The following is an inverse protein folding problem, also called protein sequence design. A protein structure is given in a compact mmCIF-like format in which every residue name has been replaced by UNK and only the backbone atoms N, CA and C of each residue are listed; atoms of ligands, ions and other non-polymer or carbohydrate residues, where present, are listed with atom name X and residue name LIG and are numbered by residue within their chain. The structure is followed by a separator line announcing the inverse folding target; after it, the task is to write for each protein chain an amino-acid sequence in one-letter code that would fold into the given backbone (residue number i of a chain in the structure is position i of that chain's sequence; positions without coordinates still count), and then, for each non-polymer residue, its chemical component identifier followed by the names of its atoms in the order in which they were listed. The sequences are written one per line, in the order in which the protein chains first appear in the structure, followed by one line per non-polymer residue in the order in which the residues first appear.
data_IF_934351789812
#
_entry.id   IF_934351789812
#
_cell.length_a   1.000
_cell.length_b   1.000
_cell.length_c   1.000
_cell.angle_alpha   90.00
_cell.angle_beta   90.00
_cell.angle_gamma   90.00
#
_symmetry.space_group_name_H-M   'P 1'
#
loop_
_entity.id
_entity.type
_entity.pdbx_description
1 polymer ?
#
# COMPACT_ATOMS: atom_id res chain seq x y z
N UNK A 1 -21.34 18.60 -15.85
CA UNK A 1 -20.43 18.05 -15.36
C UNK A 1 -19.22 17.55 -14.91
N UNK A 2 -18.86 18.23 -13.83
CA UNK A 2 -17.20 18.38 -13.59
C UNK A 2 -16.92 17.31 -13.19
N UNK A 3 -15.95 16.85 -14.39
CA UNK A 3 -15.43 15.71 -14.31
C UNK A 3 -14.50 15.90 -12.76
N UNK A 4 -14.77 14.81 -11.59
CA UNK A 4 -13.88 14.64 -10.31
C UNK A 4 -12.62 14.20 -11.09
N UNK A 5 -11.38 15.10 -11.44
CA UNK A 5 -10.02 14.77 -11.26
C UNK A 5 -9.58 13.60 -10.40
N UNK A 6 -9.53 13.11 -10.46
CA UNK A 6 -8.85 11.95 -9.13
C UNK A 6 -7.71 12.04 -9.32
N UNK A 7 -7.27 13.23 -9.13
CA UNK A 7 -5.15 13.42 -9.24
C UNK A 7 -5.05 12.52 -7.82
N UNK A 8 -4.71 11.32 -8.23
CA UNK A 8 -3.95 10.56 -7.14
C UNK A 8 -2.25 10.78 -7.07
N UNK A 9 -2.42 11.06 -5.64
CA UNK A 9 -0.83 11.49 -5.35
C UNK A 9 0.20 10.78 -6.34
N UNK A 10 1.79 11.23 -6.34
CA UNK A 10 2.25 10.52 -6.89
C UNK A 10 3.23 9.30 -6.36
N UNK A 11 3.58 7.93 -7.18
CA UNK A 11 4.36 7.44 -6.44
C UNK A 11 5.71 7.51 -7.05
N UNK A 12 7.23 7.68 -5.80
CA UNK A 12 8.08 7.78 -6.29
C UNK A 12 8.76 6.76 -5.65
N UNK A 13 9.83 6.09 -5.96
CA UNK A 13 10.71 5.25 -5.23
C UNK A 13 11.57 5.97 -3.96
N UNK A 14 11.55 5.28 -2.86
CA UNK A 14 12.30 6.01 -1.53
C UNK A 14 13.72 5.31 -1.60
N UNK A 15 14.02 3.85 -2.58
CA UNK A 15 15.43 3.72 -2.51
C UNK A 15 16.76 3.84 -3.27
N UNK A 16 16.35 4.58 -4.01
CA UNK A 16 16.82 5.48 -5.13
C UNK A 16 17.50 6.72 -4.19
N UNK A 17 18.38 7.22 -4.58
CA UNK A 17 18.84 8.49 -4.49
C UNK A 17 18.07 10.28 -5.14
N UNK A 18 17.91 9.33 -6.69
CA UNK A 18 16.83 10.58 -7.17
C UNK A 18 15.36 10.32 -6.97
N UNK A 19 14.69 9.66 -5.89
CA UNK A 19 13.65 9.79 -5.88
C UNK A 19 12.34 9.52 -7.23
N UNK A 20 12.83 8.74 -7.72
CA UNK A 20 12.46 8.78 -9.55
C UNK A 20 11.02 8.62 -9.21
N UNK A 21 9.94 9.34 -10.10
CA UNK A 21 8.58 9.22 -10.47
C UNK A 21 8.66 7.44 -11.16
N UNK A 22 7.20 6.72 -10.44
CA UNK A 22 7.10 5.51 -10.78
C UNK A 22 6.37 5.98 -11.46
N UNK A 23 4.90 6.39 -10.94
CA UNK A 23 3.92 6.91 -11.59
C UNK A 23 3.27 8.38 -10.99
N UNK A 24 2.84 9.19 -12.21
CA UNK A 24 1.86 8.98 -13.25
C UNK A 24 2.70 8.96 -14.30
N UNK A 25 4.00 9.67 -14.60
CA UNK A 25 5.19 9.47 -15.41
C UNK A 25 6.29 8.65 -14.93
N UNK A 26 6.25 7.39 -15.19
CA UNK A 26 7.22 6.50 -15.34
C UNK A 26 8.68 7.56 -15.74
N UNK A 27 9.54 7.86 -14.81
CA UNK A 27 10.85 8.22 -15.55
C UNK A 27 11.50 7.15 -16.18
N UNK A 28 12.40 7.36 -16.78
CA UNK A 28 12.91 6.40 -17.82
C UNK A 28 14.26 6.28 -16.52
N UNK A 29 14.28 7.02 -15.35
CA UNK A 29 15.57 6.54 -14.49
C UNK A 29 14.86 5.45 -13.63
N UNK A 30 13.43 5.03 -13.30
CA UNK A 30 13.25 3.84 -13.00
C UNK A 30 13.99 1.93 -13.64
N UNK A 31 13.98 2.88 -15.01
CA UNK A 31 14.61 1.42 -15.47
C UNK A 31 16.42 1.56 -14.61
N UNK A 32 16.83 2.18 -14.52
CA UNK A 32 18.03 2.65 -13.94
C UNK A 32 18.07 2.48 -12.29
N UNK A 33 17.10 2.05 -11.52
CA UNK A 33 16.83 1.45 -10.41
C UNK A 33 17.17 0.25 -10.07
N UNK A 34 18.60 0.17 -9.43
CA UNK A 34 19.55 -0.82 -9.67
C UNK A 34 19.39 -1.45 -8.60
N UNK A 35 18.28 -1.31 -7.60
CA UNK A 35 17.87 -1.96 -6.37
C UNK A 35 16.54 -2.38 -6.74
N UNK A 36 15.70 -2.84 -5.95
CA UNK A 36 14.16 -3.07 -5.82
C UNK A 36 13.52 -1.75 -5.45
N UNK A 37 12.78 -1.35 -6.17
CA UNK A 37 11.76 -0.34 -6.40
C UNK A 37 10.87 -0.59 -5.10
N UNK A 38 11.17 0.79 -3.69
CA UNK A 38 10.06 0.49 -2.65
C UNK A 38 9.70 1.63 -2.62
N UNK A 39 8.31 2.22 -2.77
CA UNK A 39 7.82 3.09 -2.69
C UNK A 39 6.38 3.25 -1.46
N UNK A 40 6.31 4.82 -0.92
CA UNK A 40 4.80 5.06 -0.53
C UNK A 40 3.65 5.66 -0.89
N UNK A 41 2.84 5.56 -0.51
CA UNK A 41 1.61 6.23 -1.29
C UNK A 41 0.66 6.36 -0.15
N UNK A 42 -0.72 7.05 -0.02
CA UNK A 42 -0.52 8.25 -1.33
C UNK A 42 0.48 9.39 -0.98
N UNK A 43 0.42 10.21 0.40
CA UNK A 43 1.32 11.04 0.43
C UNK A 43 1.78 10.82 2.12
N UNK A 44 3.01 10.42 1.75
CA UNK A 44 3.86 9.57 2.66
C UNK A 44 4.64 11.07 3.37
N UNK A 45 4.31 10.77 4.64
CA UNK A 45 4.47 11.51 6.08
C UNK A 45 6.51 10.79 5.78
N UNK A 46 7.45 12.08 6.39
CA UNK A 46 8.92 11.65 6.14
C UNK A 46 8.91 10.34 7.29
N UNK A 47 8.20 10.74 8.61
CA UNK A 47 8.51 9.59 9.61
C UNK A 47 7.66 8.44 8.99
N UNK A 48 6.32 8.41 8.38
CA UNK A 48 6.26 6.77 7.84
C UNK A 48 7.36 6.61 6.51
N UNK A 49 7.83 6.98 6.22
CA UNK A 49 8.64 6.56 5.03
C UNK A 49 9.89 6.27 5.62
N UNK A 50 10.48 6.95 6.88
CA UNK A 50 11.87 6.26 7.27
C UNK A 50 11.20 5.67 8.33
N UNK A 51 9.94 5.21 8.81
CA UNK A 51 9.61 3.88 9.59
C UNK A 51 9.51 2.59 8.64
N UNK A 52 9.17 2.67 7.13
CA UNK A 52 8.97 1.57 6.39
C UNK A 52 10.46 1.43 6.27
N UNK A 53 11.47 2.10 5.79
CA UNK A 53 12.81 2.19 5.02
C UNK A 53 13.93 1.42 6.47
N UNK A 54 13.80 2.03 7.55
CA UNK A 54 14.69 1.76 8.70
C UNK A 54 14.24 0.92 9.65
N UNK A 55 13.04 0.49 9.98
CA UNK A 55 12.23 -0.26 10.55
C UNK A 55 11.58 -1.35 10.11
N UNK A 56 11.25 -1.46 8.96
CA UNK A 56 11.25 -2.65 8.11
C UNK A 56 12.05 -3.23 7.12
N UNK A 57 12.27 -2.49 6.37
CA UNK A 57 13.04 -2.88 5.01
C UNK A 57 14.69 -2.79 5.12
N UNK A 58 15.30 -2.48 5.89
CA UNK A 58 16.97 -2.66 6.26
C UNK A 58 17.64 -3.74 6.94
N UNK A 59 16.44 -4.40 7.34
CA UNK A 59 16.54 -5.95 7.87
C UNK A 59 15.90 -7.20 7.08
N UNK A 60 15.34 -6.70 5.72
CA UNK A 60 14.64 -7.77 5.19
C UNK A 60 15.32 -7.56 3.85
N UNK A 61 16.04 -6.52 3.34
CA UNK A 61 16.37 -6.33 1.64
C UNK A 61 16.81 -7.47 1.04
N UNK A 62 17.92 -8.20 1.30
CA UNK A 62 17.83 -9.78 0.94
C UNK A 62 16.44 -10.76 0.33
N UNK A 63 15.49 -10.23 0.69
CA UNK A 63 14.49 -10.79 0.61
C UNK A 63 13.20 -10.31 -0.58
N UNK A 64 13.18 -8.97 -0.69
CA UNK A 64 12.22 -8.29 -1.25
C UNK A 64 12.35 -8.13 -2.65
N UNK A 65 12.56 -8.86 -3.75
CA UNK A 65 13.30 -9.20 -5.05
C UNK A 65 12.32 -8.19 -6.11
N UNK A 66 11.30 -8.17 -5.57
CA UNK A 66 10.07 -7.82 -6.46
C UNK A 66 9.49 -6.17 -6.45
N UNK A 67 10.03 -5.27 -5.21
CA UNK A 67 9.63 -3.89 -4.79
C UNK A 67 8.59 -3.57 -4.43
N UNK A 68 7.63 -2.99 -3.53
CA UNK A 68 6.72 -2.96 -2.82
C UNK A 68 5.81 -1.26 -3.03
N UNK A 69 4.59 -0.66 -2.95
CA UNK A 69 4.02 0.24 -2.37
C UNK A 69 3.81 -0.11 -1.09
N UNK A 70 4.00 0.09 -0.33
CA UNK A 70 3.85 0.59 1.18
C UNK A 70 2.58 1.68 1.25
N UNK A 71 1.07 1.46 1.02
CA UNK A 71 -0.04 2.36 0.89
C UNK A 71 -0.30 2.60 3.12
N UNK A 72 -0.21 3.98 3.33
CA UNK A 72 -0.52 4.72 4.52
C UNK A 72 -2.14 4.48 4.31
N UNK A 73 -2.52 3.29 4.88
CA UNK A 73 -3.85 3.06 4.95
C UNK A 73 -4.49 3.56 6.35
N UNK A 74 -4.54 4.97 6.52
CA UNK A 74 -5.17 5.90 7.59
C UNK A 74 -6.39 6.79 6.88
N UNK A 75 -6.82 6.70 8.47
CA UNK A 75 -8.21 7.74 8.15
C UNK A 75 -8.25 9.13 7.71
N UNK A 76 -7.03 9.42 7.31
CA UNK A 76 -6.46 10.90 6.93
C UNK A 76 -6.48 10.79 5.20
N UNK A 77 -6.66 9.50 4.82
CA UNK A 77 -6.75 9.11 3.24
C UNK A 77 -7.75 8.29 2.89
N UNK A 78 -9.24 8.41 3.79
CA UNK A 78 -9.91 7.60 3.56
C UNK A 78 -10.88 7.75 2.57
N UNK A 79 -11.17 9.23 1.74
CA UNK A 79 -11.33 9.36 0.22
C UNK A 79 -10.88 8.47 -0.35
N UNK A 80 -9.47 8.37 -0.54
CA UNK A 80 -9.44 7.55 -1.85
C UNK A 80 -9.70 6.35 -1.87
N UNK A 81 -9.86 5.79 -0.71
CA UNK A 81 -10.57 4.10 -0.07
C UNK A 81 -11.84 3.89 -0.40
N UNK A 82 -12.84 4.61 -0.69
CA UNK A 82 -14.18 4.45 -1.06
C UNK A 82 -14.06 4.52 -2.28
N UNK A 83 -13.46 3.57 -3.38
CA UNK A 83 -13.60 3.19 -5.23
C UNK A 83 -12.30 2.21 -5.15
N UNK A 84 -12.60 1.77 -6.78
CA UNK A 84 -11.30 0.79 -7.17
C UNK A 84 -10.08 1.40 -7.17
N UNK A 85 -10.36 3.12 -7.82
CA UNK A 85 -9.63 3.53 -8.74
C UNK A 85 -8.51 3.52 -8.28
N UNK A 86 -8.08 4.22 -6.98
CA UNK A 86 -6.81 4.36 -5.94
C UNK A 86 -5.88 2.87 -6.63
N UNK A 87 -6.59 1.34 -6.30
CA UNK A 87 -6.32 0.29 -6.52
C UNK A 87 -5.25 -0.47 -7.75
N UNK A 88 -6.08 0.37 -8.57
CA UNK A 88 -6.13 -0.18 -10.30
C UNK A 88 -4.83 0.75 -10.76
N UNK A 89 -5.10 2.09 -10.38
CA UNK A 89 -3.97 2.92 -10.05
C UNK A 89 -2.42 2.34 -9.93
N UNK A 90 -2.42 1.98 -8.29
CA UNK A 90 -0.93 1.09 -7.92
C UNK A 90 -0.82 -0.01 -8.65
N UNK A 91 -1.62 -0.67 -8.96
CA UNK A 91 -1.49 -2.03 -9.74
C UNK A 91 -0.95 -1.82 -11.03
N UNK A 92 -0.81 -0.64 -12.14
CA UNK A 92 -0.25 -0.16 -12.57
C UNK A 92 1.23 -0.28 -12.64
N UNK A 93 1.83 0.02 -12.05
CA UNK A 93 3.22 0.01 -11.25
C UNK A 93 3.85 -1.01 -11.37
N UNK A 94 3.01 -2.78 -11.18
CA UNK A 94 3.63 -3.76 -10.90
C UNK A 94 4.57 -4.13 -9.79
N UNK A 95 4.55 -3.02 -8.78
CA UNK A 95 4.83 -3.34 -7.54
C UNK A 95 3.92 -3.95 -6.37
N UNK A 96 4.34 -4.78 -5.13
CA UNK A 96 3.66 -5.58 -4.54
C UNK A 96 3.19 -4.40 -3.60
N UNK A 97 1.49 -4.64 -3.78
CA UNK A 97 1.17 -3.51 -2.55
C UNK A 97 0.60 -3.84 -1.48
N UNK A 98 1.41 -2.79 -0.69
CA UNK A 98 1.19 -3.48 1.33
C UNK A 98 0.43 -2.71 1.50
N UNK A 99 -0.44 -2.95 2.48
CA UNK A 99 -1.40 -1.80 3.55
C UNK A 99 -0.83 -2.39 4.98
N UNK A 100 -0.29 -0.72 4.95
CA UNK A 100 -0.36 -0.59 6.25
C UNK A 100 -1.40 0.13 7.11
N UNK A 101 -2.05 -0.38 7.91
CA UNK A 101 -3.51 -0.13 7.92
C UNK A 101 -3.10 0.03 9.55
N UNK A 102 -4.23 1.78 10.35
CA UNK A 102 -4.65 2.13 11.37
C UNK A 102 -5.81 1.45 11.57
N UNK A 103 -6.24 1.39 13.22
CA UNK A 103 -7.31 0.69 13.72
C UNK A 103 -8.63 0.67 13.20
N UNK A 104 -8.54 2.00 13.17
CA UNK A 104 -10.07 2.38 12.74
C UNK A 104 -10.71 1.68 11.45
N UNK A 105 -9.49 1.81 10.36
CA UNK A 105 -9.53 1.39 9.06
C UNK A 105 -9.76 -0.22 9.01
N UNK A 106 -9.30 -1.26 10.12
CA UNK A 106 -9.16 -2.60 10.07
C UNK A 106 -10.42 -3.27 8.60
N UNK A 107 -11.65 -3.08 9.12
CA UNK A 107 -12.66 -3.51 8.83
C UNK A 107 -12.42 -3.38 6.81
N UNK A 108 -12.42 -1.79 6.98
CA UNK A 108 -11.85 -1.74 5.11
C UNK A 108 -10.67 -2.48 4.64
N UNK A 109 -9.75 -1.90 5.26
CA UNK A 109 -8.58 -2.98 4.74
C UNK A 109 -8.54 -4.53 4.69
N UNK A 110 -9.62 -5.29 5.09
CA UNK A 110 -9.99 -6.71 5.58
C UNK A 110 -11.08 -6.48 4.39
N UNK A 111 -11.87 -5.76 4.07
CA UNK A 111 -12.25 -5.50 2.82
C UNK A 111 -11.97 -5.32 1.12
N UNK A 112 -11.22 -4.95 1.28
CA UNK A 112 -10.15 -4.75 0.07
C UNK A 112 -9.48 -5.84 -0.30
N UNK A 113 -8.94 -6.48 0.82
CA UNK A 113 -7.66 -7.72 0.86
C UNK A 113 -8.32 -9.04 0.23
N UNK A 114 -10.18 -9.27 1.23
CA UNK A 114 -10.69 -10.20 0.80
C UNK A 114 -11.39 -10.58 -0.47
N UNK A 115 -11.67 -9.01 -1.11
CA UNK A 115 -12.30 -8.90 -2.42
C UNK A 115 -11.13 -8.72 -3.87
N UNK A 116 -10.33 -8.63 -3.20
CA UNK A 116 -8.59 -7.91 -4.45
C UNK A 116 -7.90 -8.65 -4.02
N UNK A 117 -7.48 -9.89 -5.27
CA UNK A 117 -6.22 -10.17 -5.33
C UNK A 117 -4.66 -9.53 -5.24
N UNK A 118 -5.34 -8.31 -5.68
CA UNK A 118 -4.12 -7.62 -5.97
C UNK A 118 -3.12 -6.87 -4.63
N UNK A 119 -3.34 -6.56 -3.79
CA UNK A 119 -3.10 -6.62 -2.34
C UNK A 119 -2.51 -7.99 -1.61
N UNK A 120 -1.40 -7.41 -1.57
CA UNK A 120 0.07 -8.71 -1.60
C UNK A 120 -0.26 -9.01 0.47
N UNK A 121 -0.26 -7.73 1.08
CA UNK A 121 -0.35 -8.06 2.49
C UNK A 121 -1.02 -7.10 2.96
N UNK A 122 -1.47 -7.13 4.24
CA UNK A 122 -1.74 -6.24 5.59
C UNK A 122 -0.79 -6.41 6.43
N UNK A 123 -0.49 -5.28 6.92
CA UNK A 123 0.59 -4.75 7.84
C UNK A 123 -0.29 -4.23 9.34
N UNK A 124 -1.06 -4.56 10.31
CA UNK A 124 -1.35 -3.94 11.08
C UNK A 124 -1.15 -3.33 12.07
N UNK A 125 -1.60 -2.28 13.10
CA UNK A 125 -0.83 -1.52 13.62
C UNK A 125 -0.38 -2.55 14.88
N UNK A 126 -1.48 -3.36 15.58
CA UNK A 126 -0.86 -4.54 16.89
C UNK A 126 0.48 -5.12 16.21
N UNK A 127 1.12 -5.17 14.50
CA UNK A 127 1.77 -5.95 14.42
C UNK A 127 3.83 -5.07 15.05
N UNK A 128 4.03 -5.65 15.53
CA UNK A 128 5.43 -4.78 15.94
C UNK A 128 6.68 -5.34 14.79
N UNK A 129 7.79 -4.25 14.42
CA UNK A 129 8.54 -4.42 13.42
C UNK A 129 9.07 -5.90 13.27
N UNK A 130 9.57 -6.62 13.94
CA UNK A 130 9.97 -7.96 13.95
C UNK A 130 8.78 -8.69 13.24
N UNK A 131 7.27 -8.56 14.21
CA UNK A 131 6.42 -9.52 13.20
C UNK A 131 5.49 -9.37 11.79
N UNK A 132 5.64 -7.91 11.52
CA UNK A 132 5.35 -7.33 10.65
C UNK A 132 6.43 -7.58 9.41
N UNK A 133 7.56 -7.81 9.48
CA UNK A 133 8.56 -8.29 8.89
C UNK A 133 8.80 -9.47 8.56
N UNK A 134 8.29 -10.46 9.63
CA UNK A 134 8.15 -11.58 9.72
C UNK A 134 7.30 -12.23 8.30
N UNK A 135 6.43 -11.18 8.93
CA UNK A 135 4.86 -11.53 7.84
C UNK A 135 5.40 -11.49 6.40
N UNK A 136 6.39 -10.29 5.88
CA UNK A 136 6.87 -10.21 4.64
C UNK A 136 7.40 -11.37 3.99
N UNK A 137 8.78 -11.52 4.76
CA UNK A 137 9.78 -12.33 4.69
C UNK A 137 8.70 -13.37 4.03
N UNK A 138 7.91 -14.61 4.54
CA UNK A 138 6.96 -15.36 4.66
C UNK A 138 6.29 -15.22 3.39
N UNK A 139 5.50 -14.18 2.80
CA UNK A 139 4.79 -13.83 2.17
C UNK A 139 5.62 -13.99 0.60
N UNK A 140 6.76 -13.16 0.81
CA UNK A 140 7.40 -13.59 -0.32
C UNK A 140 8.02 -14.65 -0.82
N UNK A 141 8.90 -15.52 0.21
CA UNK A 141 9.17 -16.52 -0.05
C UNK A 141 8.71 -17.93 0.06
N UNK A 142 7.69 -18.23 1.07
CA UNK A 142 6.71 -19.40 0.94
C UNK A 142 5.42 -19.61 0.23
N UNK A 143 5.25 -18.03 -0.36
CA UNK A 143 3.75 -17.59 -0.82
C UNK A 143 2.50 -18.38 -0.38
N UNK A 144 2.32 -18.53 1.05
CA UNK A 144 1.48 -19.08 1.74
C UNK A 144 0.04 -17.97 1.88
N UNK A 145 -0.98 -18.23 1.88
CA UNK A 145 -1.86 -17.56 2.04
C UNK A 145 -1.53 -16.70 3.19
N UNK A 146 -1.75 -15.28 2.89
CA UNK A 146 -1.84 -14.47 4.06
C UNK A 146 -3.53 -14.16 4.39
N UNK A 147 -3.58 -14.32 5.72
CA UNK A 147 -4.99 -14.22 6.24
C UNK A 147 -4.89 -13.23 6.97
N UNK A 148 -6.28 -12.19 6.71
CA UNK A 148 -6.57 -10.94 7.42
C UNK A 148 -6.90 -11.53 8.86
N UNK A 149 -7.10 -10.00 9.77
CA UNK A 149 -7.61 -10.51 11.25
C UNK A 149 -8.72 -9.86 11.53
N UNK A 150 -9.59 -10.30 12.28
CA UNK A 150 -10.62 -9.28 12.75
C UNK A 150 -11.94 -8.92 11.64
N UNK A 151 -12.74 -8.34 11.58
CA UNK A 151 -14.00 -8.23 11.02
C UNK A 151 -13.46 -7.08 9.52
N UNK A 152 -14.31 -7.66 8.33
CA UNK A 152 -14.23 -7.05 7.34
C UNK A 152 -15.29 -6.64 6.83
N UNK A 153 -15.64 -5.33 6.43
CA UNK A 153 -17.18 -4.65 6.14
C UNK A 153 -17.73 -5.67 4.68
N UNK A 154 -18.59 -5.90 5.04
CA UNK A 154 -19.55 -6.52 3.98
C UNK A 154 -19.94 -5.27 2.72
N UNK A 155 -20.38 -6.05 1.82
CA UNK A 155 -20.45 -5.20 0.39
C UNK A 155 -21.19 -3.94 0.73
N UNK A 156 -22.56 -4.38 1.37
CA UNK A 156 -23.15 -2.77 1.83
C UNK A 156 -22.79 -2.04 2.83
N UNK A 157 -22.02 -2.47 3.60
CA UNK A 157 -21.30 -1.20 4.34
C UNK A 157 -20.31 -0.47 3.78
N UNK A 158 -19.56 -1.52 2.60
CA UNK A 158 -18.40 -0.74 1.73
C UNK A 158 -19.36 0.63 0.98
N UNK A 159 -20.48 -0.09 0.31
CA UNK A 159 -21.04 0.49 -1.10
C UNK A 159 -21.55 2.08 0.39
N UNK A 160 -22.33 2.20 1.58
CA UNK A 160 -23.09 3.27 2.33
C UNK A 160 -21.93 3.57 2.76
N UNK A 161 -20.71 3.16 2.86
CA UNK A 161 -19.69 4.26 3.36
C UNK A 161 -18.98 5.19 2.53
N UNK A 162 -19.10 4.39 0.84
CA UNK A 162 -18.62 5.40 -0.17
C UNK A 162 -19.95 6.44 -0.15
N UNK A 163 -21.36 6.33 -0.24
CA UNK A 163 -21.86 6.88 -0.24
C UNK A 163 -21.96 8.18 0.82
N UNK A 164 -21.47 8.12 1.95
CA UNK A 164 -22.01 8.83 3.05
C UNK A 164 -20.38 9.58 2.91
N UNK A 165 -19.04 8.99 2.01
CA UNK A 165 -18.14 10.15 2.23
C UNK A 165 -18.31 10.90 0.81
N UNK A 166 -19.49 10.50 -0.33
CA UNK A 166 -19.15 11.15 -1.71
C UNK A 166 -20.08 12.68 -0.86
N UNK A 167 -21.03 12.44 -0.57
CA UNK A 167 -22.04 13.70 0.04
C UNK A 167 -23.47 13.62 -0.66
#
# INVERSE_FOLDING_TARGET
MKSLNNNFARVTCMSCPSHCEVKPNASLRVSFCQEYCFCTWPEASRYFSLGIMEGLLKQQYHYLYLGCVFVDFSISYLRFFTDKKWLDYLYETKLKIVLVCDRHLRPLANYWYKHHKDIFLIIYQQDNLKSAGDKLKKRFIYQRDAFFHGLSLSTLEFDVLGALIAG
#
